data_IF_442566833530
#
_entry.id   IF_442566833530
#
_cell.length_a   1.000
_cell.length_b   1.000
_cell.length_c   1.000
_cell.angle_alpha   90.00
_cell.angle_beta   90.00
_cell.angle_gamma   90.00
#
_symmetry.space_group_name_H-M   'P 1'
#
loop_
_entity.id
_entity.type
_entity.pdbx_description
1 polymer ?
#
# COMPACT_ATOMS: atom_id res chain seq x y z
N UNK A 1 -4.12 7.62 6.32
CA UNK A 1 -3.43 6.97 7.23
C UNK A 1 -3.89 7.31 9.08
N UNK A 2 -5.60 7.40 9.04
CA UNK A 2 -6.37 7.86 10.26
C UNK A 2 -7.63 6.37 10.64
N UNK A 3 -7.14 5.55 9.96
CA UNK A 3 -7.56 4.31 9.84
C UNK A 3 -6.82 3.50 10.46
N UNK A 4 -6.05 3.31 10.15
CA UNK A 4 -4.77 2.49 10.69
C UNK A 4 -4.37 2.75 12.34
N UNK A 5 -4.77 3.69 12.62
CA UNK A 5 -4.55 4.06 14.12
C UNK A 5 -6.12 3.87 15.21
N UNK A 6 -7.05 3.92 14.21
CA UNK A 6 -8.57 3.58 14.91
C UNK A 6 -8.42 2.26 15.01
N UNK A 7 -8.05 1.33 14.11
CA UNK A 7 -8.03 -0.23 13.95
C UNK A 7 -6.91 -0.67 14.95
N UNK A 8 -5.94 -0.04 15.05
CA UNK A 8 -4.98 -0.27 16.66
C UNK A 8 -5.51 -0.64 17.48
N UNK A 9 -6.20 0.44 17.89
CA UNK A 9 -7.30 0.76 19.13
C UNK A 9 -7.72 -0.73 19.75
N UNK A 10 -8.23 -1.03 18.72
CA UNK A 10 -9.69 -1.83 18.54
C UNK A 10 -8.77 -3.74 18.37
N UNK A 11 -7.21 -3.59 18.47
CA UNK A 11 -6.52 -4.71 18.86
C UNK A 11 -6.08 -4.97 20.42
N UNK A 12 -6.00 -6.17 20.27
CA UNK A 12 -5.35 -6.90 21.75
C UNK A 12 -3.87 -6.96 21.31
N UNK A 13 -3.75 -6.77 19.79
CA UNK A 13 -1.89 -7.32 19.32
C UNK A 13 -1.61 -5.92 18.14
N UNK A 14 -0.37 -5.86 18.17
CA UNK A 14 -0.18 -5.61 16.72
C UNK A 14 -0.79 -5.71 15.59
N UNK A 15 -1.55 -4.56 14.89
CA UNK A 15 -2.17 -4.74 13.36
C UNK A 15 -0.78 -5.02 12.25
N UNK A 16 -0.76 -5.78 11.22
CA UNK A 16 0.32 -5.70 9.93
C UNK A 16 -0.14 -4.52 9.52
N UNK A 17 0.56 -3.85 8.91
CA UNK A 17 0.69 -2.54 7.77
C UNK A 17 1.71 -3.36 6.91
N UNK A 18 0.94 -3.09 5.82
CA UNK A 18 1.64 -3.14 4.45
C UNK A 18 1.98 -2.06 3.25
N UNK A 19 3.19 -1.85 3.09
CA UNK A 19 3.25 -0.59 2.06
C UNK A 19 3.54 -1.12 1.16
N UNK A 20 3.29 -0.48 0.01
CA UNK A 20 4.15 -0.96 -1.85
C UNK A 20 5.26 0.06 -1.63
N UNK A 21 6.48 0.17 -1.64
CA UNK A 21 7.69 0.57 -1.89
C UNK A 21 8.41 0.80 -3.46
N UNK A 22 8.75 2.51 -3.50
CA UNK A 22 9.13 2.31 -5.20
C UNK A 22 10.62 2.77 -5.15
N UNK A 23 11.09 2.57 -6.34
CA UNK A 23 12.53 3.07 -6.36
C UNK A 23 12.89 4.50 -6.46
N UNK A 24 12.05 5.27 -7.25
CA UNK A 24 12.04 6.60 -7.41
C UNK A 24 10.98 7.31 -6.57
N UNK A 25 12.26 7.95 -5.27
CA UNK A 25 11.66 8.83 -4.12
C UNK A 25 10.61 9.74 -4.49
N UNK A 26 10.21 10.19 -5.43
CA UNK A 26 9.38 10.84 -5.37
C UNK A 26 8.01 10.44 -5.82
N UNK A 27 7.69 8.71 -5.87
CA UNK A 27 6.52 8.41 -5.54
C UNK A 27 6.50 7.44 -4.43
N UNK A 28 7.71 7.54 -3.44
CA UNK A 28 8.02 6.42 -2.35
C UNK A 28 7.64 6.83 -1.22
N UNK A 29 6.39 6.82 -0.72
CA UNK A 29 5.92 7.54 0.84
C UNK A 29 6.76 6.26 1.85
N UNK A 30 6.86 5.41 1.40
CA UNK A 30 7.98 4.73 2.73
C UNK A 30 8.64 5.16 3.89
N UNK A 31 8.98 5.99 4.32
CA UNK A 31 9.22 6.86 4.92
C UNK A 31 7.95 7.60 6.19
N UNK A 32 7.06 8.42 5.27
CA UNK A 32 5.86 8.38 5.97
C UNK A 32 5.32 7.63 6.89
N UNK A 33 5.07 6.28 5.79
CA UNK A 33 4.32 4.77 6.38
C UNK A 33 4.95 4.16 7.47
N UNK A 34 6.38 4.34 7.65
CA UNK A 34 6.60 3.80 8.85
C UNK A 34 6.71 4.53 10.44
N UNK A 35 6.87 6.17 9.41
CA UNK A 35 7.24 6.46 11.23
C UNK A 35 5.51 6.87 11.71
N UNK A 36 4.64 6.42 10.48
CA UNK A 36 3.24 6.56 11.13
C UNK A 36 2.70 5.06 11.56
N UNK A 37 3.58 3.91 11.11
CA UNK A 37 3.57 2.51 11.49
C UNK A 37 4.00 2.44 13.07
N UNK A 38 4.90 3.33 13.03
CA UNK A 38 5.78 3.33 14.58
C UNK A 38 4.86 4.17 15.41
N UNK A 39 4.59 5.09 14.99
CA UNK A 39 3.73 6.21 16.02
C UNK A 39 2.58 5.49 16.61
N UNK A 40 1.75 4.87 15.92
CA UNK A 40 0.14 3.79 16.35
C UNK A 40 0.71 2.33 17.15
N UNK A 41 2.01 1.86 16.69
CA UNK A 41 2.67 0.58 17.82
C UNK A 41 2.21 -0.69 16.56
N UNK A 42 1.71 -0.50 15.02
CA UNK A 42 1.55 -1.15 14.17
C UNK A 42 3.07 -2.22 13.15
N UNK A 43 3.09 -3.20 13.12
CA UNK A 43 4.13 -4.37 12.50
C UNK A 43 4.10 -3.41 11.35
N UNK A 44 5.31 -2.99 10.42
CA UNK A 44 5.46 -2.60 9.44
C UNK A 44 6.03 -3.32 8.15
N UNK A 45 5.53 -4.03 7.47
CA UNK A 45 6.00 -4.29 6.16
C UNK A 45 6.02 -3.82 5.08
N UNK A 46 6.78 -3.37 4.48
CA UNK A 46 7.37 -2.60 3.20
C UNK A 46 7.44 -3.98 2.29
N UNK A 47 7.02 -3.62 1.05
CA UNK A 47 6.71 -4.40 -0.17
C UNK A 47 7.80 -3.93 -1.40
N UNK A 48 8.69 -3.80 -1.84
CA UNK A 48 9.42 -2.99 -2.81
C UNK A 48 8.87 -3.67 -4.23
N UNK A 49 8.30 -2.82 -4.94
CA UNK A 49 8.27 -3.74 -6.28
C UNK A 49 8.93 -2.55 -7.36
N UNK A 50 8.40 -2.73 -8.68
CA UNK A 50 9.37 -2.17 -10.03
C UNK A 50 8.21 -1.71 -10.71
N UNK A 51 8.60 -0.63 -11.17
CA UNK A 51 7.28 0.01 -12.22
C UNK A 51 6.84 -1.31 -13.31
N UNK A 52 7.90 -2.46 -13.56
CA UNK A 52 7.85 -3.44 -14.62
C UNK A 52 6.79 -4.60 -13.87
N UNK A 53 6.46 -4.65 -12.80
CA UNK A 53 5.42 -5.85 -11.85
C UNK A 53 4.08 -5.26 -12.11
N UNK A 54 4.26 -3.54 -11.72
CA UNK A 54 3.05 -2.87 -12.04
C UNK A 54 2.47 -3.45 -13.38
N UNK A 55 3.18 -3.13 -14.52
CA UNK A 55 2.71 -3.11 -15.79
C UNK A 55 2.72 -4.54 -16.28
N UNK A 56 3.02 -5.54 -15.54
CA UNK A 56 2.38 -7.10 -15.89
C UNK A 56 1.22 -7.24 -14.66
N UNK A 57 1.42 -6.79 -13.88
CA UNK A 57 -0.03 -7.02 -13.12
C UNK A 57 -1.36 -6.57 -13.63
N UNK A 58 -1.09 -5.43 -14.65
CA UNK A 58 -2.69 -4.09 -15.06
C UNK A 58 -3.62 -5.15 -15.69
N UNK A 59 -3.19 -5.91 -16.58
CA UNK A 59 -4.32 -6.63 -16.63
C UNK A 59 -4.64 -7.39 -16.07
N UNK A 60 -4.30 -8.18 -14.91
CA UNK A 60 -5.31 -8.91 -13.49
C UNK A 60 -5.73 -7.98 -13.04
N UNK A 61 -5.41 -7.09 -12.69
CA UNK A 61 -5.85 -5.91 -11.66
C UNK A 61 -7.30 -5.53 -12.64
N UNK A 62 -7.57 -5.18 -14.07
CA UNK A 62 -8.70 -4.82 -14.57
C UNK A 62 -9.49 -5.92 -14.65
N UNK A 63 -9.40 -7.38 -14.75
CA UNK A 63 -10.29 -8.27 -14.90
C UNK A 63 -10.63 -8.37 -13.58
N UNK A 64 -9.85 -8.45 -12.46
CA UNK A 64 -10.43 -8.80 -10.97
C UNK A 64 -11.15 -7.44 -10.53
N UNK A 65 -11.22 -6.17 -10.96
CA UNK A 65 -11.77 -4.96 -10.81
C UNK A 65 -13.08 -4.99 -11.29
N UNK A 66 -13.24 -6.19 -12.56
CA UNK A 66 -14.42 -6.47 -13.31
C UNK A 66 -14.93 -4.84 -13.98
N UNK A 67 -13.92 -4.08 -14.55
CA UNK A 67 -13.75 -2.76 -15.17
C UNK A 67 -13.15 -3.23 -16.74
N UNK A 68 -13.72 -2.53 -17.74
CA UNK A 68 -12.74 -1.67 -18.61
C UNK A 68 -11.92 -0.95 -18.71
N UNK A 69 -10.87 -1.82 -19.11
CA UNK A 69 -9.46 -1.05 -19.06
C UNK A 69 -9.45 0.99 -19.44
N UNK A 70 -10.84 0.98 -20.69
CA UNK A 70 -11.09 2.09 -21.30
C UNK A 70 -11.66 3.13 -19.98
N UNK A 71 -11.87 2.37 -18.80
CA UNK A 71 -12.65 3.36 -18.05
C UNK A 71 -11.10 4.01 -16.99
N UNK A 72 -10.45 3.21 -17.08
CA UNK A 72 -9.35 3.82 -16.33
C UNK A 72 -8.42 5.09 -16.64
N UNK A 73 -8.21 4.50 -18.34
CA UNK A 73 -7.22 5.31 -19.01
C UNK A 73 -7.86 6.94 -19.31
N UNK A 74 -8.62 7.61 -18.46
CA UNK A 74 -9.17 8.69 -18.97
C UNK A 74 -9.27 9.89 -17.96
#
# INVERSE_FOLDING_TARGET
>A
MRVLGLAQQEMDRPIRSFTVTFENPIYDEASIAEAQARHVGSTYHPIPITGREIADAFADAIWHAECSASVFCV
#
